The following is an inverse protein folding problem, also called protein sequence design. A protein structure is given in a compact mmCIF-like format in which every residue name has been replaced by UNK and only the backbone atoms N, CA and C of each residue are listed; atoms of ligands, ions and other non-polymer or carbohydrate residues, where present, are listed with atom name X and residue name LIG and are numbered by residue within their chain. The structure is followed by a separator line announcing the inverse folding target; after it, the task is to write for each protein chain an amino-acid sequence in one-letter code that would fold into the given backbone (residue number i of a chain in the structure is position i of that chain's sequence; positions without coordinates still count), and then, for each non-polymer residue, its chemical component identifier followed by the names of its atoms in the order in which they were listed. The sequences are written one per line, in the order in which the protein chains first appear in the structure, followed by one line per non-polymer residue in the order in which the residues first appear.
data_IF_494595307043
#
_entry.id   IF_494595307043
#
_cell.length_a   1.000
_cell.length_b   1.000
_cell.length_c   1.000
_cell.angle_alpha   90.00
_cell.angle_beta   90.00
_cell.angle_gamma   90.00
#
_symmetry.space_group_name_H-M   'P 1'
#
loop_
_entity.id
_entity.type
_entity.pdbx_description
1 polymer ?
#
# COMPACT_ATOMS: atom_id res chain seq x y z
N UNK A 1 5.57 17.09 -1.80
CA UNK A 1 4.98 15.90 -2.38
C UNK A 1 3.53 15.38 -1.77
N UNK A 2 2.00 15.13 -1.88
CA UNK A 2 1.20 15.31 -1.47
C UNK A 2 0.56 13.79 -1.71
N UNK A 3 1.27 12.34 -1.09
CA UNK A 3 -0.15 11.64 -1.67
C UNK A 3 -1.24 11.49 -1.18
N UNK A 4 -1.83 10.15 -1.44
CA UNK A 4 -3.63 10.36 -0.76
C UNK A 4 -3.24 9.43 0.29
N UNK A 5 -4.19 9.36 0.91
CA UNK A 5 -4.39 9.04 2.58
C UNK A 5 -4.63 6.99 1.89
N UNK A 6 -5.01 6.92 0.91
CA UNK A 6 -5.25 5.63 0.30
C UNK A 6 -4.00 4.59 0.37
N UNK A 7 -2.41 5.64 -0.70
CA UNK A 7 -0.89 5.21 -0.35
C UNK A 7 -0.44 5.19 0.92
N UNK A 8 -0.50 6.50 1.83
CA UNK A 8 0.08 5.88 2.99
C UNK A 8 -0.63 4.70 4.05
N UNK A 9 -1.66 4.58 3.27
CA UNK A 9 -2.46 2.91 4.07
C UNK A 9 -2.23 1.60 3.61
N UNK A 10 -1.84 1.57 1.91
CA UNK A 10 -1.74 0.69 1.09
C UNK A 10 0.02 0.18 1.62
N UNK A 11 0.56 1.36 1.62
CA UNK A 11 2.37 0.92 2.20
C UNK A 11 2.61 1.06 3.60
N UNK A 12 1.54 1.00 4.35
CA UNK A 12 1.88 0.79 6.15
C UNK A 12 1.39 -0.90 6.02
N UNK A 13 0.60 -1.23 5.23
CA UNK A 13 -0.43 -2.53 5.25
C UNK A 13 0.72 -3.44 4.76
N UNK A 14 1.23 -3.37 3.60
CA UNK A 14 2.16 -3.73 3.00
C UNK A 14 3.55 -3.87 3.89
N UNK A 15 4.16 -2.95 4.09
CA UNK A 15 5.35 -2.99 5.73
C UNK A 15 5.31 -3.59 6.94
N UNK A 16 3.88 -3.60 7.02
CA UNK A 16 3.41 -4.09 8.48
C UNK A 16 3.23 -5.56 8.05
N UNK A 17 2.85 -6.48 6.76
CA UNK A 17 3.07 -7.75 6.98
C UNK A 17 4.28 -8.09 6.32
N UNK A 18 5.50 -7.16 5.38
CA UNK A 18 6.43 -7.38 5.30
C UNK A 18 7.33 -7.67 6.40
N UNK A 19 7.24 -7.32 7.72
CA UNK A 19 8.00 -7.24 8.75
C UNK A 19 7.91 -8.30 10.02
N UNK A 20 6.66 -8.48 10.33
CA UNK A 20 6.39 -8.80 11.49
C UNK A 20 5.44 -9.99 11.31
N UNK A 21 4.60 -10.23 10.57
CA UNK A 21 3.05 -10.92 10.07
C UNK A 21 3.75 -12.05 9.01
N UNK A 22 3.83 -13.06 8.86
CA UNK A 22 3.56 -14.02 7.90
C UNK A 22 1.89 -14.10 7.55
N UNK A 23 1.23 -13.86 8.37
CA UNK A 23 -0.69 -13.40 8.33
C UNK A 23 -0.89 -12.94 9.39
N UNK A 24 -2.13 -11.91 8.79
CA UNK A 24 -2.63 -10.53 9.95
C UNK A 24 -4.29 -10.40 9.52
N UNK A 25 -5.09 -9.91 10.22
CA UNK A 25 -6.48 -9.04 9.79
C UNK A 25 -5.83 -7.68 9.66
N UNK A 26 -7.40 -7.83 8.62
CA UNK A 26 -7.64 -5.55 8.99
C UNK A 26 -7.85 -5.31 9.53
N UNK A 27 -8.28 -6.35 11.10
CA UNK A 27 -8.62 -5.74 11.97
C UNK A 27 -7.04 -4.77 13.23
N UNK A 28 -6.04 -6.08 13.35
CA UNK A 28 -5.02 -6.01 13.62
C UNK A 28 -4.06 -4.68 13.00
N UNK A 29 -4.37 -4.63 11.78
CA UNK A 29 -3.57 -3.78 10.90
C UNK A 29 -4.47 -2.47 11.16
N UNK A 30 -5.76 -2.53 11.32
CA UNK A 30 -6.35 -1.33 11.83
C UNK A 30 -6.38 -0.44 12.70
N UNK A 31 -5.96 -1.47 13.91
CA UNK A 31 -5.48 -0.93 15.58
C UNK A 31 -4.34 -0.66 15.38
N UNK A 32 -3.47 -1.25 15.56
CA UNK A 32 -1.41 -1.27 15.17
C UNK A 32 -1.39 0.57 14.20
N UNK A 33 -1.84 0.84 12.91
CA UNK A 33 -1.77 2.04 12.54
C UNK A 33 -2.71 3.45 13.34
N UNK A 34 -4.13 2.38 13.77
CA UNK A 34 -5.16 3.70 14.50
C UNK A 34 -6.00 3.99 12.88
N UNK A 35 -5.65 3.25 11.93
CA UNK A 35 -6.92 3.52 10.86
C UNK A 35 -7.90 3.02 11.06
N UNK A 36 -9.15 3.84 10.45
CA UNK A 36 -10.30 3.17 10.36
C UNK A 36 -10.20 1.89 9.96
N UNK A 37 -11.32 0.43 10.31
CA UNK A 37 -10.75 -0.88 9.40
C UNK A 37 -11.31 -0.64 8.48
N UNK A 38 -12.55 0.26 8.22
CA UNK A 38 -12.86 0.32 5.96
C UNK A 38 -12.06 0.89 5.41
N UNK A 39 -11.28 2.15 6.01
CA UNK A 39 -10.19 2.38 4.89
C UNK A 39 -9.22 1.41 4.69
N UNK A 40 -8.80 0.68 5.76
CA UNK A 40 -7.81 -0.67 5.72
C UNK A 40 -8.33 -1.77 4.81
N UNK A 41 -9.72 -2.30 5.04
CA UNK A 41 -10.14 -2.99 4.49
C UNK A 41 -10.77 -2.31 2.92
N UNK A 42 -10.82 -1.34 2.38
CA UNK A 42 -10.71 -0.80 0.86
C UNK A 42 -9.03 -1.24 0.51
N UNK A 43 -7.99 -0.80 1.10
CA UNK A 43 -6.81 -0.73 0.51
C UNK A 43 -5.77 -2.58 0.36
N UNK A 44 -6.46 -3.24 1.26
CA UNK A 44 -6.71 -4.49 1.30
C UNK A 44 -6.96 -5.68 -0.52
N UNK A 45 -8.60 -4.51 -0.04
CA UNK A 45 -8.98 -4.94 -1.28
C UNK A 45 -8.00 -4.85 -2.64
N UNK A 46 -8.02 -3.62 -2.97
CA UNK A 46 -7.09 -3.06 -4.20
C UNK A 46 -6.00 -3.50 -4.24
N UNK A 47 -5.09 -4.01 -2.76
CA UNK A 47 -3.93 -4.50 -3.01
C UNK A 47 -3.82 -6.04 -3.73
N UNK A 48 -5.19 -6.66 -3.01
CA UNK A 48 -5.32 -8.09 -3.59
C UNK A 48 -5.55 -8.29 -5.24
N UNK A 49 -6.26 -6.82 -5.87
CA UNK A 49 -6.33 -7.09 -7.15
C UNK A 49 -5.19 -6.85 -7.57
N UNK A 50 -4.04 -6.16 -7.32
CA UNK A 50 -2.71 -5.87 -7.75
C UNK A 50 -1.98 -7.20 -7.53
N UNK A 51 -2.34 -7.79 -6.44
CA UNK A 51 -1.96 -8.98 -6.62
C UNK A 51 -0.44 -8.97 -5.44
N UNK A 52 -0.32 -8.14 -4.99
CA UNK A 52 0.06 -7.78 -4.05
C UNK A 52 -0.23 -8.62 -2.49
N UNK A 53 -1.60 -8.67 -2.27
CA UNK A 53 -2.03 -9.27 -1.03
C UNK A 53 -2.65 -10.50 -1.37
N UNK A 54 -2.99 -11.80 -0.87
CA UNK A 54 -3.89 -12.34 -0.83
C UNK A 54 -4.97 -12.97 0.38
N UNK A 55 -6.21 -12.83 0.24
CA UNK A 55 -6.91 -13.46 1.76
C UNK A 55 -6.86 -14.93 1.56
N UNK A 56 -6.34 -14.94 3.50
CA UNK A 56 -6.87 -16.41 3.74
C UNK A 56 -8.09 -16.53 4.24
N UNK A 57 -8.73 -18.20 3.90
CA UNK A 57 -10.54 -18.05 4.68
C UNK A 57 -10.64 -19.16 5.79
N UNK A 58 -11.18 -19.18 6.53
CA UNK A 58 -11.24 -19.92 7.59
C UNK A 58 -10.95 -19.32 9.13
N UNK A 59 -10.84 -19.79 10.45
CA UNK A 59 -9.85 -20.18 11.55
C UNK A 59 -8.65 -19.40 11.70
N UNK A 60 -7.94 -18.38 11.90
CA UNK A 60 -6.67 -18.28 11.53
C UNK A 60 -6.67 -17.83 10.32
N UNK A 61 -7.58 -17.65 9.40
CA UNK A 61 -7.33 -16.81 8.46
C UNK A 61 -6.92 -14.88 8.50
N UNK A 62 -7.23 -14.44 7.34
CA UNK A 62 -6.42 -13.07 7.38
C UNK A 62 -5.72 -12.47 5.59
N UNK A 63 -5.42 -11.65 6.24
CA UNK A 63 -4.40 -11.45 4.54
C UNK A 63 -2.86 -11.64 4.58
N UNK A 64 -1.87 -12.08 3.79
CA UNK A 64 -0.79 -12.06 3.82
C UNK A 64 -0.52 -12.16 2.30
N UNK A 65 1.26 -11.54 2.39
CA UNK A 65 1.78 -10.68 0.99
C UNK A 65 1.78 -12.26 -0.02
N UNK A 66 1.34 -11.87 -1.39
CA UNK A 66 1.28 -12.64 -2.55
C UNK A 66 2.62 -13.43 -2.93
N UNK A 67 3.40 -11.90 -3.01
CA UNK A 67 4.46 -12.18 -3.12
C UNK A 67 6.05 -11.87 -2.60
N UNK A 68 6.87 -12.37 -2.96
CA UNK A 68 8.32 -12.09 -1.97
C UNK A 68 7.73 -10.42 -1.69
N UNK A 69 8.66 -9.83 -0.30
CA UNK A 69 8.59 -8.25 0.08
C UNK A 69 9.67 -7.81 -1.29
N UNK A 70 10.61 -8.38 -1.28
CA UNK A 70 11.18 -7.63 -2.03
C UNK A 70 11.35 -7.40 -3.45
N UNK A 71 10.17 -8.33 -4.11
CA UNK A 71 9.78 -8.13 -5.38
C UNK A 71 8.70 -6.76 -5.19
N UNK A 72 8.79 -6.23 -4.36
CA UNK A 72 7.18 -4.97 -4.00
C UNK A 72 7.79 -3.84 -3.97
N UNK A 73 8.06 -3.13 -5.26
CA UNK A 73 8.72 -1.90 -5.44
C UNK A 73 7.68 -0.97 -4.52
N UNK A 74 8.33 0.49 -3.34
CA UNK A 74 7.46 1.29 -3.51
C UNK A 74 6.87 2.23 -4.42
N UNK A 75 7.60 2.14 -5.96
CA UNK A 75 7.68 3.08 -6.99
C UNK A 75 6.20 2.52 -7.62
N UNK A 76 6.06 1.27 -8.28
CA UNK A 76 5.36 0.72 -8.55
C UNK A 76 3.90 0.87 -7.48
N UNK A 77 3.83 0.55 -6.18
CA UNK A 77 2.35 0.86 -5.35
C UNK A 77 1.96 2.14 -5.30
N UNK A 78 2.96 3.19 -5.57
CA UNK A 78 2.50 4.77 -5.23
C UNK A 78 2.11 5.03 -6.78
N UNK A 79 2.40 4.53 -7.88
CA UNK A 79 1.91 4.54 -9.34
C UNK A 79 0.36 3.84 -9.54
N UNK A 80 0.50 2.49 -8.86
CA UNK A 80 -0.57 1.85 -9.03
C UNK A 80 -1.69 2.60 -8.34
N UNK A 81 -1.46 3.12 -6.92
CA UNK A 81 -2.68 4.08 -6.14
C UNK A 81 -3.03 5.23 -6.59
N UNK A 82 -2.00 6.32 -7.16
CA UNK A 82 -2.00 7.13 -7.62
C UNK A 82 -2.69 7.82 -9.07
N UNK A 83 -2.11 6.34 -9.71
CA UNK A 83 -2.19 7.12 -11.08
C UNK A 83 -1.00 7.58 -11.59
N UNK A 84 -0.92 7.98 -12.92
CA UNK A 84 -0.01 8.75 -13.58
C UNK A 84 0.14 10.37 -12.83
N UNK A 85 0.81 10.24 -12.00
CA UNK A 85 1.38 11.27 -11.15
C UNK A 85 2.20 12.01 -12.01
N UNK A 86 2.27 13.12 -12.52
CA UNK A 86 3.52 14.56 -12.65
C UNK A 86 4.06 14.61 -10.91
N UNK A 87 4.43 14.11 -10.07
CA UNK A 87 4.78 14.17 -9.31
C UNK A 87 5.14 15.37 -8.14
N UNK A 88 6.13 15.82 -9.46
CA UNK A 88 6.69 17.23 -9.73
C UNK A 88 6.51 17.88 -10.97
N UNK A 89 6.28 19.13 -10.95
CA UNK A 89 5.63 20.29 -11.99
C UNK A 89 6.84 19.96 -13.34
N UNK A 90 7.66 19.63 -13.20
CA UNK A 90 9.22 19.63 -14.17
C UNK A 90 8.48 18.51 -15.01
N UNK A 91 7.83 17.61 -14.42
CA UNK A 91 8.05 16.10 -15.63
C UNK A 91 7.14 16.19 -16.42
N UNK A 92 7.63 16.30 -17.88
CA UNK A 92 6.73 16.03 -19.04
C UNK A 92 6.89 17.86 -19.15
N UNK A 93 7.47 18.61 -18.53
CA UNK A 93 7.56 19.52 -19.60
C UNK A 93 9.18 19.92 -19.68
N UNK A 94 9.38 21.28 -20.62
CA UNK A 94 10.54 22.11 -20.46
C UNK A 94 11.44 22.64 -19.02
N UNK A 95 10.18 22.68 -18.33
CA UNK A 95 10.36 23.26 -16.69
C UNK A 95 11.68 22.78 -15.66
N UNK A 96 12.47 23.01 -14.79
CA UNK A 96 13.03 22.30 -13.89
C UNK A 96 12.97 23.08 -12.83
N UNK A 97 12.66 21.63 -12.11
CA UNK A 97 12.14 21.75 -10.67
C UNK A 97 13.60 21.62 -9.78
N UNK A 98 14.01 23.29 -8.94
CA UNK A 98 15.07 22.95 -7.87
C UNK A 98 14.72 22.59 -6.69
N UNK A 99 15.21 21.87 -6.34
CA UNK A 99 15.71 20.63 -4.78
C UNK A 99 16.34 22.57 -4.20
N UNK A 100 15.24 23.02 -3.29
CA UNK A 100 16.00 23.84 -2.25
C UNK A 100 16.16 23.26 -0.66
#
# INVERSE_FOLDING_TARGET
MRLSLQTDYALRTLMYLASDADRTTIAEVAEFFRIPAPNVAKVVNQLARLGYVRSVRGIGGGIELAVASEEITIGEVVEAFEGSMHLLECVGTDNVCVIQ
#
